data_IF_089321977311
#
_entry.id   IF_089321977311
#
_cell.length_a   1.000
_cell.length_b   1.000
_cell.length_c   1.000
_cell.angle_alpha   90.00
_cell.angle_beta   90.00
_cell.angle_gamma   90.00
#
_symmetry.space_group_name_H-M   'P 1'
#
loop_
_entity.id
_entity.type
_entity.pdbx_description
1 polymer ?
#
# COMPACT_ATOMS: atom_id res chain seq x y z
N UNK A 1 0.50 -12.95 -8.88
CA UNK A 1 -0.49 -11.82 -7.78
C UNK A 1 -1.35 -12.68 -7.65
N UNK A 2 -1.37 -13.30 -6.63
CA UNK A 2 -2.77 -13.73 -5.84
C UNK A 2 -3.87 -12.04 -5.61
N UNK A 3 -5.02 -12.55 -5.73
CA UNK A 3 -5.90 -11.71 -5.27
C UNK A 3 -5.72 -11.14 -3.85
N UNK A 4 -5.00 -11.66 -2.85
CA UNK A 4 -5.10 -11.28 -1.82
C UNK A 4 -3.70 -10.03 -1.73
N UNK A 5 -2.84 -10.35 -2.57
CA UNK A 5 -1.44 -8.97 -2.57
C UNK A 5 -2.24 -8.22 -3.62
N UNK A 6 -3.10 -8.39 -4.47
CA UNK A 6 -3.27 -7.07 -4.97
C UNK A 6 -4.26 -6.02 -4.03
N UNK A 7 -5.04 -7.02 -3.21
CA UNK A 7 -5.86 -6.10 -2.05
C UNK A 7 -5.43 -5.33 -0.78
N UNK A 8 -3.98 -5.90 -0.61
CA UNK A 8 -3.27 -5.60 0.32
C UNK A 8 -2.37 -4.14 -0.57
N UNK A 9 -1.71 -4.09 -1.45
CA UNK A 9 -1.61 -2.83 -2.50
C UNK A 9 -2.17 -2.12 -1.85
N UNK A 10 -4.04 -2.63 -2.94
CA UNK A 10 -4.84 -1.33 -3.45
C UNK A 10 -5.30 -0.77 -1.81
N UNK A 11 -5.52 -1.48 -0.01
CA UNK A 11 -4.98 -0.79 0.68
C UNK A 11 -4.14 0.24 1.30
N UNK A 12 -3.02 -0.37 1.42
CA UNK A 12 -2.00 0.62 1.36
C UNK A 12 -1.87 1.93 0.40
N UNK A 13 -2.05 1.65 -0.89
CA UNK A 13 -2.44 2.85 -1.72
C UNK A 13 -3.23 3.92 -1.16
N UNK A 14 -4.71 2.98 -1.16
CA UNK A 14 -5.36 4.09 -0.26
C UNK A 14 -5.27 4.98 1.26
N UNK A 15 -4.62 4.23 1.97
CA UNK A 15 -3.73 4.92 3.23
C UNK A 15 -2.94 6.09 2.55
N UNK A 16 -2.00 5.75 1.80
CA UNK A 16 -0.96 6.45 1.56
C UNK A 16 -1.79 7.72 0.83
N UNK A 17 -2.93 7.53 -0.25
CA UNK A 17 -3.98 8.75 -0.53
C UNK A 17 -4.42 9.41 0.16
N UNK A 18 -5.11 9.03 1.41
CA UNK A 18 -5.27 9.78 2.75
C UNK A 18 -4.59 10.25 3.36
N UNK A 19 -3.28 10.22 3.25
CA UNK A 19 -2.44 10.86 3.65
C UNK A 19 -1.93 11.94 3.08
N UNK A 20 -1.86 11.38 1.73
CA UNK A 20 -2.10 12.73 0.57
C UNK A 20 -2.87 13.89 1.15
N UNK A 21 -4.17 13.61 1.21
CA UNK A 21 -5.46 14.37 1.15
C UNK A 21 -5.49 15.04 2.25
N UNK A 22 -4.61 14.59 3.79
CA UNK A 22 -4.96 15.57 4.57
C UNK A 22 -3.81 16.34 4.61
N UNK A 23 -2.65 16.16 3.89
CA UNK A 23 -1.77 17.31 3.71
C UNK A 23 -2.25 18.54 2.92
N UNK A 24 -2.77 17.84 1.76
CA UNK A 24 -2.88 18.95 0.66
C UNK A 24 -3.90 20.06 1.19
N UNK A 25 -4.96 19.77 2.00
CA UNK A 25 -6.05 20.45 2.54
C UNK A 25 -5.20 21.12 3.63
N UNK A 26 -4.32 20.63 4.52
CA UNK A 26 -3.47 21.61 5.22
C UNK A 26 -3.11 22.95 4.88
N UNK A 27 -2.24 22.39 3.69
CA UNK A 27 -1.11 23.03 2.67
C UNK A 27 -2.30 24.20 2.01
N UNK A 28 -3.11 23.40 1.17
CA UNK A 28 -4.33 24.53 0.70
C UNK A 28 -5.26 25.68 1.86
N UNK A 29 -5.84 25.32 2.79
CA UNK A 29 -5.58 26.08 4.02
C UNK A 29 -4.68 27.29 4.50
N UNK A 30 -3.22 26.75 4.35
CA UNK A 30 -2.49 27.52 4.99
C UNK A 30 -1.93 28.40 3.79
N UNK A 31 -2.22 28.01 2.29
CA UNK A 31 -2.04 29.32 1.34
C UNK A 31 -3.26 29.93 0.53
N UNK A 32 -4.63 29.54 0.85
CA UNK A 32 -5.70 30.23 -0.01
C UNK A 32 -6.28 31.03 1.13
N UNK A 33 -5.94 30.65 2.75
CA UNK A 33 -6.99 29.99 3.88
C UNK A 33 -8.39 30.14 3.67
N UNK A 34 -8.13 29.06 3.24
CA UNK A 34 -9.76 28.37 2.44
C UNK A 34 -9.65 27.18 4.01
N UNK A 35 -10.98 27.80 4.35
CA UNK A 35 -11.37 26.56 5.62
C UNK A 35 -11.93 25.61 5.53
N UNK A 36 -11.45 24.77 4.55
CA UNK A 36 -11.39 23.28 4.34
C UNK A 36 -11.79 22.33 5.34
N UNK A 37 -12.54 21.73 6.18
CA UNK A 37 -12.32 21.09 6.85
C UNK A 37 -12.44 19.72 6.52
N UNK A 38 -11.64 18.82 7.24
CA UNK A 38 -11.71 17.46 6.61
C UNK A 38 -12.81 16.14 7.37
N UNK A 39 -13.79 16.75 6.95
CA UNK A 39 -14.92 15.81 7.69
C UNK A 39 -15.02 14.30 7.81
N UNK A 40 -14.43 13.65 7.36
CA UNK A 40 -13.93 12.36 6.92
C UNK A 40 -13.40 12.04 8.30
N UNK A 41 -12.66 12.46 9.13
CA UNK A 41 -11.11 12.10 9.98
C UNK A 41 -10.82 13.06 10.66
N UNK A 42 -11.24 14.02 10.93
CA UNK A 42 -10.89 15.18 11.41
C UNK A 42 -10.80 14.55 13.33
N UNK A 43 -11.83 14.18 13.67
CA UNK A 43 -11.83 13.58 15.19
C UNK A 43 -11.14 12.44 15.68
N UNK A 44 -10.16 11.88 14.48
CA UNK A 44 -8.86 11.01 15.15
C UNK A 44 -8.11 11.27 15.16
N UNK A 45 -7.77 11.27 16.79
CA UNK A 45 -6.41 12.03 17.04
C UNK A 45 -4.94 11.29 16.59
N UNK A 46 -3.87 12.07 16.25
CA UNK A 46 -2.75 11.21 15.62
C UNK A 46 -3.24 10.10 14.41
N UNK A 47 -4.19 10.31 13.51
CA UNK A 47 -4.65 9.36 12.55
C UNK A 47 -3.88 9.46 11.32
N UNK A 48 -2.51 10.42 11.19
CA UNK A 48 -1.95 10.36 10.26
C UNK A 48 -0.73 9.35 10.75
N UNK A 49 -0.36 9.16 12.11
CA UNK A 49 0.94 8.05 12.27
C UNK A 49 -0.08 6.69 12.27
N UNK A 50 -1.22 6.68 12.49
CA UNK A 50 -2.05 5.62 12.62
C UNK A 50 -1.92 5.19 11.14
N UNK A 51 -2.32 5.76 10.18
CA UNK A 51 -2.39 5.33 8.89
C UNK A 51 -0.92 5.16 7.90
N UNK A 52 -0.27 5.93 8.64
CA UNK A 52 1.39 5.41 8.47
C UNK A 52 2.02 3.98 8.84
N UNK A 53 1.86 3.78 9.91
CA UNK A 53 1.58 2.36 10.45
C UNK A 53 1.19 1.31 9.71
N UNK A 54 -0.02 1.53 9.49
CA UNK A 54 -1.27 0.84 8.59
C UNK A 54 -0.37 0.52 7.04
N UNK A 55 -0.22 1.50 6.56
CA UNK A 55 0.57 1.40 5.15
C UNK A 55 2.06 0.53 5.09
N UNK A 56 2.35 0.29 6.49
CA UNK A 56 3.46 -0.54 6.76
C UNK A 56 3.10 -2.03 6.86
N UNK A 57 1.84 -1.80 8.01
CA UNK A 57 1.55 -3.25 7.95
C UNK A 57 0.47 -4.05 6.56
N UNK A 58 0.07 -3.21 5.85
CA UNK A 58 -0.19 -3.93 4.71
C UNK A 58 1.23 -3.98 3.45
N UNK A 59 2.15 -3.01 3.43
CA UNK A 59 3.14 -3.11 2.19
C UNK A 59 4.07 -4.40 2.33
N UNK A 60 4.35 -4.28 3.34
CA UNK A 60 5.88 -5.18 4.11
C UNK A 60 4.80 -7.12 4.04
N UNK A 61 4.13 -7.04 4.15
CA UNK A 61 3.38 -8.79 4.22
C UNK A 61 2.85 -8.82 2.46
N UNK A 62 2.34 -7.93 1.65
CA UNK A 62 2.60 -7.72 0.32
C UNK A 62 3.70 -8.10 -0.45
N UNK A 63 4.50 -7.19 -0.15
CA UNK A 63 5.89 -7.73 -0.60
C UNK A 63 6.81 -8.85 -0.72
N UNK A 64 6.50 -9.49 0.98
CA UNK A 64 7.17 -11.12 1.15
C UNK A 64 5.98 -11.65 0.38
N UNK A 65 4.78 -11.82 0.43
CA UNK A 65 4.04 -12.70 -0.17
C UNK A 65 4.55 -12.78 -2.31
N UNK A 66 4.73 -11.96 -2.50
CA UNK A 66 4.69 -11.37 -3.55
C UNK A 66 6.02 -12.13 -4.05
N UNK A 67 7.10 -12.28 -3.09
CA UNK A 67 8.38 -12.51 -3.51
C UNK A 67 8.42 -14.15 -3.24
N UNK A 68 7.58 -14.61 -2.11
CA UNK A 68 7.46 -15.84 -2.30
C UNK A 68 7.02 -16.59 -3.97
N UNK A 69 5.75 -16.25 -4.48
CA UNK A 69 5.72 -16.14 -5.14
C UNK A 69 6.11 -16.14 -7.04
N UNK A 70 7.27 -15.58 -7.03
CA UNK A 70 7.83 -15.52 -7.79
C UNK A 70 9.05 -16.39 -7.60
N UNK A 71 9.70 -16.45 -6.68
CA UNK A 71 10.56 -17.81 -6.58
C UNK A 71 10.12 -19.35 -6.77
N UNK A 72 8.63 -19.51 -6.18
CA UNK A 72 8.03 -20.67 -6.62
C UNK A 72 7.91 -20.94 -8.12
N UNK A 73 7.45 -19.81 -9.17
CA UNK A 73 7.55 -19.84 -10.40
C UNK A 73 8.54 -19.85 -10.78
N UNK A 74 9.51 -18.95 -10.44
CA UNK A 74 11.41 -19.58 -10.73
C UNK A 74 11.86 -20.57 -10.99
N UNK A 75 11.81 -21.65 -9.71
CA UNK A 75 11.93 -22.90 -10.03
C UNK A 75 10.99 -23.84 -10.78
N UNK A 76 9.77 -23.15 -11.26
CA UNK A 76 9.13 -24.50 -11.21
C UNK A 76 10.03 -24.07 -13.04
N UNK A 77 9.85 -23.24 -13.62
CA UNK A 77 10.61 -22.84 -15.17
C UNK A 77 11.68 -23.67 -15.21
N UNK A 78 12.88 -23.58 -14.22
CA UNK A 78 13.99 -24.30 -14.35
C UNK A 78 13.78 -25.50 -14.05
N UNK A 79 12.98 -26.19 -13.47
CA UNK A 79 12.42 -27.76 -13.60
C UNK A 79 11.79 -28.45 -14.33
N UNK A 80 11.10 -27.26 -15.83
CA UNK A 80 10.61 -27.37 -16.75
C UNK A 80 11.31 -27.58 -18.14
N UNK A 81 12.87 -26.49 -17.56
CA UNK A 81 13.86 -26.69 -18.89
C UNK A 81 14.50 -27.69 -18.62
N UNK A 82 15.21 -28.47 -17.43
CA UNK A 82 15.84 -29.17 -17.24
C UNK A 82 15.12 -30.70 -17.59
N UNK A 83 13.48 -30.43 -17.71
CA UNK A 83 13.50 -31.91 -18.19
C UNK A 83 12.70 -32.08 -19.71
N UNK A 84 12.77 -31.00 -20.10
CA UNK A 84 12.62 -30.72 -21.39
C UNK A 84 13.97 -30.93 -22.53
N UNK A 85 15.73 -30.81 -21.59
CA UNK A 85 16.92 -31.12 -22.41
C UNK A 85 17.46 -32.62 -22.06
N UNK A 86 16.81 -33.52 -21.04
CA UNK A 86 16.96 -34.57 -21.17
C UNK A 86 15.79 -35.35 -21.65
#
# INVERSE_FOLDING_TARGET
MSLLTKTLDALASVCVALLFTKYFIHYANDMFDWHLRWYFLENIPHLALILFILTFIFAVPSEMIKDKEKKLSSIVLILLYVLSHN
#
